data_IF_976681348533
#
_entry.id   IF_976681348533
#
_cell.length_a   1.000
_cell.length_b   1.000
_cell.length_c   1.000
_cell.angle_alpha   90.00
_cell.angle_beta   90.00
_cell.angle_gamma   90.00
#
_symmetry.space_group_name_H-M   'P 1'
#
loop_
_entity.id
_entity.type
_entity.pdbx_description
1 polymer ?
#
# COMPACT_ATOMS: atom_id res chain seq x y z
N UNK A 1 -9.03 26.93 7.17
CA UNK A 1 -10.20 27.90 7.59
C UNK A 1 -10.96 27.71 6.18
N UNK A 2 -10.62 27.39 5.06
CA UNK A 2 -11.14 27.60 3.89
C UNK A 2 -11.65 26.76 3.06
N UNK A 3 -11.69 25.36 4.08
CA UNK A 3 -11.67 24.45 3.13
C UNK A 3 -10.79 23.57 1.71
N UNK A 4 -9.94 24.86 1.58
CA UNK A 4 -9.00 24.31 0.66
C UNK A 4 -7.64 23.52 0.91
N UNK A 5 -7.07 22.42 0.33
CA UNK A 5 -6.04 21.82 0.51
C UNK A 5 -5.17 23.27 -0.20
N UNK A 6 -3.86 23.79 0.91
CA UNK A 6 -2.93 24.54 0.45
C UNK A 6 -1.61 23.14 0.32
N UNK A 7 -0.47 23.09 -1.00
CA UNK A 7 0.78 22.68 -1.15
C UNK A 7 1.39 23.54 -1.04
N UNK A 8 2.46 23.14 0.44
CA UNK A 8 3.28 23.74 1.22
C UNK A 8 5.07 23.05 1.03
N UNK A 9 5.85 23.79 1.10
CA UNK A 9 7.01 23.11 1.00
C UNK A 9 7.45 23.06 2.09
N UNK A 10 8.00 21.76 3.05
CA UNK A 10 8.37 21.45 4.42
C UNK A 10 9.20 22.75 4.94
N UNK A 11 10.12 23.37 3.87
CA UNK A 11 10.56 24.26 4.81
C UNK A 11 9.62 25.54 5.29
N UNK A 12 8.57 25.86 4.62
CA UNK A 12 7.65 26.99 4.58
C UNK A 12 7.00 26.74 5.66
N UNK A 13 6.59 25.03 5.95
CA UNK A 13 5.52 24.69 7.01
C UNK A 13 6.16 24.52 8.14
N UNK A 14 7.20 24.83 8.45
CA UNK A 14 8.45 24.92 9.71
C UNK A 14 8.44 26.90 9.92
N UNK A 15 8.38 27.78 9.10
CA UNK A 15 8.25 28.53 9.28
C UNK A 15 6.81 29.37 9.16
N UNK A 16 6.00 28.75 8.16
CA UNK A 16 4.79 29.58 8.25
C UNK A 16 3.34 29.17 9.55
N UNK A 17 3.85 28.15 9.85
CA UNK A 17 3.10 26.87 11.16
C UNK A 17 3.97 27.03 11.74
N UNK A 18 5.20 27.29 12.31
CA UNK A 18 6.22 27.21 13.49
C UNK A 18 6.09 25.91 14.22
N UNK A 19 5.61 25.19 13.40
CA UNK A 19 6.39 23.73 13.64
C UNK A 19 7.81 23.33 13.73
N UNK A 20 7.70 22.44 14.50
CA UNK A 20 9.41 22.11 14.95
C UNK A 20 10.06 21.40 13.37
N UNK A 21 11.35 21.47 13.34
CA UNK A 21 11.59 20.59 12.31
C UNK A 21 11.57 18.41 12.48
N UNK A 22 12.11 18.42 13.49
CA UNK A 22 11.45 16.85 13.93
C UNK A 22 9.84 16.87 13.40
N UNK A 23 8.96 17.90 13.70
CA UNK A 23 7.62 17.66 13.62
C UNK A 23 7.08 17.35 12.28
N UNK A 24 7.67 18.60 11.40
CA UNK A 24 7.37 18.30 10.38
C UNK A 24 8.19 17.13 9.10
N UNK A 25 9.63 16.51 9.62
CA UNK A 25 10.26 15.61 9.40
C UNK A 25 9.00 14.23 9.39
N UNK A 26 8.74 13.98 10.10
CA UNK A 26 7.61 12.67 10.84
C UNK A 26 6.18 12.73 9.71
N UNK A 27 5.77 14.47 9.16
CA UNK A 27 4.80 14.63 8.06
C UNK A 27 4.89 14.14 7.05
N UNK A 28 6.26 14.64 6.25
CA UNK A 28 7.18 14.18 5.53
C UNK A 28 7.28 12.70 4.96
N UNK A 29 7.67 12.09 6.18
CA UNK A 29 7.71 10.38 6.11
C UNK A 29 6.16 9.62 6.13
N UNK A 30 5.32 10.50 6.88
CA UNK A 30 4.01 9.97 6.93
C UNK A 30 3.24 10.36 5.27
N UNK A 31 3.43 11.44 4.66
CA UNK A 31 2.66 11.64 3.45
C UNK A 31 3.96 10.35 2.10
N UNK A 32 5.26 10.69 2.45
CA UNK A 32 5.88 9.58 1.62
C UNK A 32 5.06 8.08 2.10
N UNK A 33 5.06 7.56 3.21
CA UNK A 33 4.14 6.26 3.78
C UNK A 33 2.99 6.22 2.77
N UNK A 34 1.97 7.39 2.64
CA UNK A 34 1.02 7.12 1.90
C UNK A 34 0.22 7.23 0.46
N UNK A 35 1.58 8.03 0.16
CA UNK A 35 1.69 8.57 -1.55
C UNK A 35 2.58 7.54 -2.18
N UNK A 36 3.85 6.66 -1.30
CA UNK A 36 4.71 6.27 -2.38
C UNK A 36 5.06 4.49 -1.76
N UNK A 37 4.24 4.47 -0.96
CA UNK A 37 4.42 2.80 -0.27
C UNK A 37 3.22 2.67 -0.40
N UNK A 38 1.82 3.01 0.20
CA UNK A 38 0.67 2.66 0.16
C UNK A 38 0.23 2.76 -1.61
N UNK A 39 0.63 3.93 -2.44
CA UNK A 39 -0.41 4.45 -3.45
C UNK A 39 -1.02 4.76 -3.40
N UNK A 40 -1.58 5.48 -2.21
CA UNK A 40 -2.85 6.84 -2.82
C UNK A 40 -2.40 8.14 -3.60
N UNK A 41 -3.65 8.09 -4.44
CA UNK A 41 -3.49 9.71 -5.32
C UNK A 41 -3.24 10.68 -4.50
N UNK A 42 -2.20 11.64 -5.06
CA UNK A 42 -2.23 12.83 -4.16
C UNK A 42 -3.33 13.69 -3.92
N UNK A 43 -4.47 13.81 -4.49
CA UNK A 43 -5.42 14.54 -4.94
C UNK A 43 -6.74 13.93 -3.56
N UNK A 44 -6.68 12.47 -3.08
CA UNK A 44 -7.19 12.22 -1.99
C UNK A 44 -6.24 12.16 -0.75
N UNK A 45 -5.13 12.47 -0.51
CA UNK A 45 -4.73 12.99 0.87
C UNK A 45 -3.89 13.93 1.18
N UNK A 46 -4.30 14.30 2.48
CA UNK A 46 -4.63 15.46 3.65
C UNK A 46 -3.72 15.49 4.53
N UNK A 47 -3.04 16.42 5.50
CA UNK A 47 -3.20 16.85 6.80
C UNK A 47 -3.65 17.69 7.16
N UNK A 48 -4.72 17.77 8.28
CA UNK A 48 -5.95 18.77 8.59
C UNK A 48 -5.50 18.77 9.94
N UNK A 49 -5.42 20.48 10.31
CA UNK A 49 -4.66 21.43 11.48
C UNK A 49 -5.96 20.99 12.27
N UNK A 50 -6.46 20.14 13.35
CA UNK A 50 -7.37 20.82 14.33
C UNK A 50 -7.37 21.81 15.16
N UNK A 51 -8.56 22.15 15.55
CA UNK A 51 -8.49 23.95 15.95
C UNK A 51 -8.34 23.43 17.53
N UNK A 52 -8.49 24.69 18.03
CA UNK A 52 -8.22 24.42 19.89
C UNK A 52 -9.07 23.70 20.87
N UNK A 53 -10.12 23.80 20.11
CA UNK A 53 -11.92 23.28 20.52
C UNK A 53 -11.78 21.57 20.85
N UNK A 54 -11.05 21.37 19.37
CA UNK A 54 -11.15 19.60 19.12
C UNK A 54 -9.85 19.09 19.51
N UNK A 55 -8.53 20.19 19.97
CA UNK A 55 -7.35 19.23 20.52
C UNK A 55 -7.48 18.99 22.18
N UNK A 56 -7.25 17.78 22.28
CA UNK A 56 -6.97 17.21 23.73
C UNK A 56 -6.14 18.50 24.27
N UNK A 57 -6.68 18.82 25.59
CA UNK A 57 -6.13 19.81 26.64
C UNK A 57 -4.28 19.61 26.78
N UNK A 58 -3.93 18.94 26.23
CA UNK A 58 -2.24 18.18 27.03
C UNK A 58 -1.80 18.71 25.08
N UNK A 59 -1.99 19.11 23.86
CA UNK A 59 -1.83 18.68 22.35
C UNK A 59 -1.07 20.06 22.18
N UNK A 60 0.33 19.96 22.28
CA UNK A 60 0.85 21.33 21.63
C UNK A 60 0.44 21.51 20.15
N UNK A 61 0.86 20.70 19.27
CA UNK A 61 0.66 20.20 17.94
C UNK A 61 -0.36 19.15 17.55
N UNK A 62 -1.31 18.90 16.59
CA UNK A 62 -2.72 18.16 16.33
C UNK A 62 -2.82 18.31 15.01
N UNK A 63 -2.20 17.04 14.00
CA UNK A 63 -2.43 16.79 12.78
C UNK A 63 -3.07 15.44 12.25
N UNK A 64 -4.19 15.97 11.86
CA UNK A 64 -5.15 14.31 11.46
C UNK A 64 -4.07 14.12 10.16
N UNK A 65 -4.45 12.76 9.77
CA UNK A 65 -3.91 12.53 8.38
C UNK A 65 -5.43 12.14 8.05
N UNK A 66 -5.67 12.56 6.93
CA UNK A 66 -7.03 12.20 5.78
C UNK A 66 -6.87 11.87 4.73
N UNK A 67 -7.80 10.74 4.28
CA UNK A 67 -8.42 10.45 3.08
C UNK A 67 -9.83 10.39 2.80
N UNK A 68 -9.38 12.05 1.47
CA UNK A 68 -11.10 11.06 0.79
C UNK A 68 -11.59 10.21 0.69
N UNK A 69 -12.90 9.86 1.21
CA UNK A 69 -13.50 9.16 0.93
C UNK A 69 -14.86 9.33 0.69
N UNK A 70 -15.35 9.29 -0.40
CA UNK A 70 -16.47 9.18 -1.14
C UNK A 70 -17.48 8.72 -0.90
N UNK A 71 -17.60 7.40 -0.75
CA UNK A 71 -18.88 6.56 -0.61
C UNK A 71 -19.03 7.23 1.65
N UNK A 72 -18.02 8.16 2.05
CA UNK A 72 -18.52 8.44 3.37
C UNK A 72 -18.67 10.06 3.45
N UNK A 73 -18.96 10.89 2.56
CA UNK A 73 -19.08 11.98 2.41
C UNK A 73 -18.11 12.73 2.51
N UNK A 74 -16.56 12.46 1.68
CA UNK A 74 -15.45 13.44 1.96
C UNK A 74 -13.83 12.84 2.92
N UNK A 75 -13.22 13.72 3.43
CA UNK A 75 -12.39 13.32 3.79
C UNK A 75 -12.58 12.99 5.32
N UNK A 76 -11.59 11.76 5.45
CA UNK A 76 -11.95 10.93 6.85
C UNK A 76 -10.39 10.91 7.86
N UNK A 77 -10.80 11.36 8.84
CA UNK A 77 -9.18 10.84 9.79
C UNK A 77 -8.79 9.14 9.57
N UNK A 78 -7.98 9.21 9.25
CA UNK A 78 -7.38 7.72 9.38
C UNK A 78 -6.19 7.22 9.93
N UNK A 79 -5.73 8.53 10.84
CA UNK A 79 -4.16 8.29 11.48
C UNK A 79 -3.89 10.06 12.19
N UNK A 80 -3.51 9.94 13.16
CA UNK A 80 -2.69 11.27 13.64
C UNK A 80 -1.41 11.43 13.82
N UNK A 81 -1.24 12.80 14.46
CA UNK A 81 0.02 12.84 14.48
C UNK A 81 0.07 14.12 15.61
N UNK A 82 0.40 14.09 16.95
CA UNK A 82 0.01 14.24 18.34
C UNK A 82 1.24 14.77 19.26
N UNK A 83 1.64 15.73 19.34
CA UNK A 83 2.52 16.12 19.81
C UNK A 83 2.34 16.12 21.31
N UNK A 84 2.08 15.17 22.20
CA UNK A 84 1.59 15.15 23.69
C UNK A 84 2.48 15.86 25.07
N UNK A 85 3.65 16.31 24.29
CA UNK A 85 4.58 17.17 25.65
C UNK A 85 4.84 15.93 26.34
N UNK A 86 5.62 16.02 27.65
CA UNK A 86 5.57 15.40 28.39
C UNK A 86 4.51 14.91 29.90
N UNK A 87 3.38 15.32 28.75
CA UNK A 87 1.85 14.93 30.13
C UNK A 87 1.74 13.53 30.41
N UNK A 88 1.92 12.56 29.63
CA UNK A 88 1.62 10.72 30.18
C UNK A 88 2.59 11.03 30.41
N UNK A 89 4.06 11.09 30.41
CA UNK A 89 5.28 10.28 31.41
C UNK A 89 5.25 11.41 32.95
N UNK A 90 4.80 12.52 33.09
CA UNK A 90 4.58 12.70 34.09
C UNK A 90 3.33 12.76 34.86
N UNK A 91 1.94 12.43 34.36
CA UNK A 91 0.76 11.51 34.65
C UNK A 91 1.29 10.08 35.29
N UNK A 92 1.97 9.31 34.57
CA UNK A 92 2.73 8.04 35.05
C UNK A 92 3.85 8.48 35.90
N UNK A 93 4.53 8.83 36.14
CA UNK A 93 5.50 9.23 37.37
C UNK A 93 4.39 9.63 38.23
N UNK A 94 3.69 10.87 38.65
CA UNK A 94 2.99 10.91 39.54
C UNK A 94 2.39 10.04 40.57
N UNK A 95 1.39 8.95 39.19
CA UNK A 95 1.10 7.96 39.65
C UNK A 95 1.62 6.93 40.58
N UNK A 96 2.48 6.78 39.87
CA UNK A 96 3.18 5.24 40.53
C UNK A 96 4.37 5.47 41.71
N UNK A 97 5.26 6.93 41.62
CA UNK A 97 5.91 7.48 42.39
C UNK A 97 7.64 6.86 41.65
N UNK A 98 7.66 6.12 40.42
CA UNK A 98 8.65 6.18 40.20
C UNK A 98 8.81 7.06 39.08
N UNK A 99 10.36 7.12 39.03
CA UNK A 99 10.94 8.68 37.75
C UNK A 99 10.71 8.20 36.65
N UNK A 100 10.40 8.90 35.91
CA UNK A 100 10.29 8.79 34.54
C UNK A 100 11.17 10.11 33.65
N UNK A 101 12.35 10.30 34.83
CA UNK A 101 13.51 11.23 33.83
C UNK A 101 14.69 10.11 32.92
N UNK A 102 15.01 10.78 32.14
CA UNK A 102 16.24 10.41 30.91
C UNK A 102 17.48 10.93 31.74
N UNK A 103 18.45 10.59 31.49
CA UNK A 103 19.89 11.49 31.77
C UNK A 103 20.23 11.53 30.31
N UNK A 104 20.56 12.45 29.82
CA UNK A 104 21.12 12.40 28.62
C UNK A 104 22.68 13.36 28.84
N UNK A 105 23.45 13.29 29.22
CA UNK A 105 24.79 14.01 28.65
C UNK A 105 25.12 15.28 30.06
N UNK A 106 24.15 14.18 30.78
CA UNK A 106 24.24 14.96 32.45
C UNK A 106 22.85 15.81 32.55
N UNK A 107 22.02 15.89 31.84
CA UNK A 107 21.40 16.29 31.79
C UNK A 107 19.98 15.49 32.05
N UNK A 108 18.98 15.69 33.35
CA UNK A 108 18.08 15.23 33.74
C UNK A 108 16.76 15.53 32.71
N UNK A 109 15.80 14.95 32.41
CA UNK A 109 14.48 15.79 31.78
C UNK A 109 13.56 14.63 31.78
N UNK A 110 12.09 14.69 31.97
CA UNK A 110 11.23 13.97 31.23
C UNK A 110 10.82 14.04 29.80
N UNK A 111 11.41 13.07 28.99
CA UNK A 111 11.16 13.74 27.54
C UNK A 111 9.74 13.79 27.38
N UNK A 112 9.74 14.33 25.59
CA UNK A 112 8.42 14.77 25.21
C UNK A 112 7.84 13.29 24.45
N UNK A 113 6.67 13.22 23.99
CA UNK A 113 6.24 12.30 23.62
C UNK A 113 5.78 12.60 22.13
N UNK A 114 6.30 12.21 20.73
CA UNK A 114 4.92 12.29 19.78
C UNK A 114 4.68 11.15 19.56
N UNK A 115 3.19 10.84 19.26
CA UNK A 115 2.17 9.85 18.89
C UNK A 115 2.03 9.57 17.79
N UNK A 116 2.52 8.63 17.09
CA UNK A 116 2.17 8.45 15.84
C UNK A 116 0.77 7.50 15.65
N UNK A 117 -0.64 8.03 15.73
CA UNK A 117 -1.47 6.62 15.55
C UNK A 117 -1.87 6.75 13.91
N UNK A 118 -2.42 5.31 14.21
CA UNK A 118 -2.68 4.82 12.62
C UNK A 118 -3.85 3.84 12.65
N UNK A 119 -4.78 4.67 12.47
CA UNK A 119 -6.47 3.25 12.06
C UNK A 119 -6.24 2.46 11.58
N UNK A 120 -5.53 0.83 11.82
CA UNK A 120 -5.19 0.17 10.80
C UNK A 120 -6.54 -0.41 9.74
N UNK A 121 -7.70 -0.36 10.46
CA UNK A 121 -9.38 -0.62 10.11
C UNK A 121 -9.57 0.64 8.80
N UNK A 122 -9.09 1.36 9.77
CA UNK A 122 -9.67 2.93 8.82
C UNK A 122 -8.69 2.58 7.17
N UNK A 123 -7.13 2.37 7.66
CA UNK A 123 -6.62 2.48 6.57
C UNK A 123 -6.74 1.63 5.55
N UNK A 124 -7.19 0.16 5.87
CA UNK A 124 -7.96 -0.92 4.72
C UNK A 124 -9.17 -0.84 4.02
N UNK A 125 -9.74 0.26 5.12
CA UNK A 125 -11.13 0.43 4.06
C UNK A 125 -10.82 1.75 3.41
N UNK A 126 -10.01 2.53 3.56
CA UNK A 126 -9.54 3.52 2.65
C UNK A 126 -8.57 2.86 1.24
N UNK A 127 -8.10 1.91 1.51
CA UNK A 127 -7.46 1.28 0.48
C UNK A 127 -8.15 0.23 -0.33
N UNK A 128 -9.28 0.30 -0.12
CA UNK A 128 -10.62 -0.92 -1.11
C UNK A 128 -11.26 -0.01 -1.66
N UNK A 129 -11.82 1.43 -0.99
CA UNK A 129 -12.54 2.09 -1.54
C UNK A 129 -11.66 2.68 -2.66
N UNK A 130 -10.56 3.50 -2.60
CA UNK A 130 -9.59 3.95 -3.74
C UNK A 130 -9.17 3.06 -4.47
N UNK A 131 -8.83 1.93 -4.56
CA UNK A 131 -8.40 1.30 -5.46
C UNK A 131 -9.81 0.24 -5.87
N UNK A 132 -10.39 0.87 -5.80
CA UNK A 132 -11.93 -0.20 -6.10
C UNK A 132 -12.02 0.11 -7.41
N UNK A 133 -12.69 -0.12 -8.75
CA UNK A 133 -13.12 0.03 -10.04
C UNK A 133 -14.00 -1.36 -10.56
N UNK A 134 -15.37 -0.49 -11.27
CA UNK A 134 -15.80 -1.22 -11.54
C UNK A 134 -16.04 -0.66 -13.54
N UNK A 135 -15.30 -1.80 -13.84
CA UNK A 135 -15.55 -1.51 -15.57
C UNK A 135 -16.71 -2.57 -16.11
N UNK A 136 -16.96 -2.13 -17.67
CA UNK A 136 -17.93 -3.06 -18.21
C UNK A 136 -18.30 -4.22 -18.13
N UNK A 137 -16.98 -4.44 -18.31
CA UNK A 137 -16.84 -6.02 -17.77
C UNK A 137 -16.32 -7.06 -16.98
N UNK A 138 -15.58 -5.88 -16.17
CA UNK A 138 -15.40 -6.70 -14.56
C UNK A 138 -15.29 -5.33 -13.30
N UNK A 139 -14.92 -6.36 -12.15
CA UNK A 139 -15.00 -5.71 -10.98
C UNK A 139 -13.66 -5.95 -10.83
N UNK A 140 -12.71 -4.74 -10.36
CA UNK A 140 -10.89 -4.78 -9.96
C UNK A 140 -10.79 -3.97 -8.92
N UNK A 141 -9.68 -4.28 -8.59
CA UNK A 141 -8.95 -3.63 -7.06
C UNK A 141 -7.78 -3.39 -7.75
N UNK A 142 -7.05 -2.05 -8.24
CA UNK A 142 -6.22 -1.53 -8.81
C UNK A 142 -5.10 -1.34 -7.56
N UNK A 143 -4.36 -2.46 -6.55
CA UNK A 143 -3.67 -2.47 -5.64
C UNK A 143 -2.52 -1.88 -6.67
N UNK A 144 -1.38 -1.29 -5.65
CA UNK A 144 -0.06 -1.15 -5.94
C UNK A 144 -0.13 -2.60 -5.68
N UNK A 145 1.65 -3.11 -6.50
CA UNK A 145 2.56 -4.40 -6.32
C UNK A 145 2.74 -4.84 -5.21
N UNK A 146 2.99 -4.27 -3.91
CA UNK A 146 3.10 -4.35 -2.57
C UNK A 146 1.88 -4.59 -1.76
N UNK A 147 1.02 -4.13 -2.47
CA UNK A 147 -0.41 -4.07 -1.27
C UNK A 147 -1.63 -5.47 -2.11
N UNK A 148 -0.96 -6.23 -3.01
CA UNK A 148 -1.84 -7.10 -4.01
C UNK A 148 -1.73 -8.24 -2.30
N UNK A 149 -2.96 -9.01 -2.41
CA UNK A 149 -2.80 -10.08 -1.03
C UNK A 149 -1.92 -11.39 -1.40
N UNK A 150 -1.83 -11.63 -2.55
CA UNK A 150 -1.14 -12.51 -3.33
C UNK A 150 -0.02 -11.77 -4.52
N UNK A 151 1.09 -12.34 -4.93
CA UNK A 151 2.27 -11.39 -5.97
C UNK A 151 1.46 -11.81 -7.16
N UNK A 152 0.94 -13.10 -7.28
CA UNK A 152 1.00 -13.78 -8.49
C UNK A 152 0.04 -14.82 -9.00
N UNK A 153 -1.18 -14.75 -9.61
CA UNK A 153 -1.86 -15.86 -9.97
C UNK A 153 -1.45 -16.77 -11.00
N UNK A 154 -1.71 -17.98 -10.63
CA UNK A 154 -1.50 -19.05 -11.95
C UNK A 154 -1.85 -19.90 -12.63
N UNK A 155 -2.23 -19.90 -13.58
CA UNK A 155 -3.55 -20.48 -14.13
C UNK A 155 -2.89 -21.80 -15.07
N UNK A 156 -3.68 -22.92 -15.44
CA UNK A 156 -3.19 -23.63 -16.63
C UNK A 156 -4.25 -22.72 -17.96
N UNK A 157 -4.44 -23.02 -19.17
CA UNK A 157 -5.18 -22.07 -20.22
C UNK A 157 -6.65 -22.98 -19.98
N UNK A 158 -6.02 -24.48 -20.29
CA UNK A 158 -7.43 -25.29 -19.89
C UNK A 158 -6.85 -26.28 -18.48
N UNK A 159 -8.11 -26.56 -17.75
CA UNK A 159 -7.84 -28.06 -16.66
C UNK A 159 -7.68 -29.45 -17.08
N UNK A 160 -6.82 -29.55 -18.36
CA UNK A 160 -6.28 -31.31 -19.06
C UNK A 160 -5.42 -30.81 -19.84
N UNK A 161 -4.88 -31.77 -20.45
CA UNK A 161 -3.67 -31.62 -21.30
C UNK A 161 -2.49 -31.76 -21.07
N UNK A 162 -2.17 -31.99 -19.52
CA UNK A 162 -0.68 -31.80 -18.77
C UNK A 162 -0.39 -30.16 -18.25
N UNK A 163 -1.39 -29.35 -18.79
CA UNK A 163 -1.41 -28.39 -18.29
C UNK A 163 -1.26 -27.75 -16.60
N UNK A 164 -1.80 -28.46 -16.35
CA UNK A 164 -2.35 -28.23 -14.61
C UNK A 164 -1.22 -28.81 -14.00
N UNK A 165 -0.18 -30.11 -14.62
CA UNK A 165 0.55 -30.80 -13.99
C UNK A 165 1.35 -29.83 -14.14
N UNK A 166 2.26 -28.95 -15.06
CA UNK A 166 3.05 -27.54 -15.84
C UNK A 166 2.54 -27.09 -14.92
N UNK A 167 1.46 -26.43 -14.73
CA UNK A 167 1.44 -25.12 -13.74
C UNK A 167 1.36 -25.58 -12.05
N UNK A 168 1.52 -26.43 -11.49
CA UNK A 168 2.20 -27.01 -10.31
C UNK A 168 3.51 -26.68 -10.24
N UNK A 169 4.19 -26.97 -11.26
CA UNK A 169 5.25 -26.47 -11.15
C UNK A 169 5.64 -25.51 -11.06
N UNK A 170 5.29 -24.70 -12.25
CA UNK A 170 6.08 -22.75 -11.99
C UNK A 170 5.30 -22.15 -10.80
N UNK A 171 3.89 -23.06 -10.26
CA UNK A 171 2.79 -22.37 -8.73
C UNK A 171 4.68 -23.16 -7.61
N UNK A 172 4.92 -23.93 -7.87
CA UNK A 172 6.05 -24.86 -6.91
C UNK A 172 7.31 -24.03 -6.77
N UNK A 173 7.85 -23.66 -8.17
CA UNK A 173 8.96 -22.42 -8.66
C UNK A 173 8.75 -21.18 -8.04
N UNK A 174 7.72 -20.79 -8.39
CA UNK A 174 7.95 -19.08 -7.89
C UNK A 174 8.02 -19.24 -6.02
N UNK A 175 6.87 -20.32 -5.84
CA UNK A 175 7.09 -20.17 -4.08
C UNK A 175 8.18 -20.56 -3.60
N UNK A 176 8.99 -21.36 -4.12
CA UNK A 176 10.90 -21.46 -3.53
C UNK A 176 11.56 -20.04 -3.65
N UNK A 177 11.31 -19.02 -4.67
CA UNK A 177 11.31 -17.95 -4.70
C UNK A 177 11.19 -16.90 -3.75
N UNK A 178 9.88 -17.09 -3.05
CA UNK A 178 9.65 -16.93 -1.91
C UNK A 178 8.15 -15.32 -2.38
N UNK A 179 7.37 -16.25 -3.88
CA UNK A 179 6.62 -15.47 -3.69
C UNK A 179 5.19 -15.92 -3.64
N UNK A 180 4.56 -15.09 -2.80
CA UNK A 180 3.00 -15.76 -2.26
C UNK A 180 2.05 -15.80 -3.71
N UNK A 181 1.72 -17.14 -4.24
CA UNK A 181 1.73 -17.81 -5.18
C UNK A 181 -0.21 -18.24 -4.87
N UNK A 182 -1.25 -17.30 -6.19
CA UNK A 182 -2.30 -18.27 -6.09
C UNK A 182 -2.50 -19.27 -7.18
N UNK A 183 -3.29 -20.27 -6.90
CA UNK A 183 -3.40 -21.26 -8.20
C UNK A 183 -4.74 -21.71 -8.08
N UNK A 184 -5.43 -21.30 -9.39
CA UNK A 184 -6.64 -21.62 -10.10
C UNK A 184 -6.91 -22.22 -11.24
N UNK A 185 -7.55 -23.75 -11.06
CA UNK A 185 -7.77 -24.37 -12.23
C UNK A 185 -9.60 -24.84 -12.74
N UNK A 186 -10.06 -23.87 -11.90
CA UNK A 186 -11.69 -24.34 -12.01
C UNK A 186 -11.96 -23.04 -13.63
N UNK A 187 -12.93 -23.75 -14.15
CA UNK A 187 -13.81 -22.66 -14.92
C UNK A 187 -12.91 -22.28 -16.07
N UNK A 188 -13.47 -21.64 -17.26
CA UNK A 188 -12.55 -21.02 -18.15
C UNK A 188 -11.06 -19.38 -17.76
N UNK A 189 -10.65 -19.76 -18.67
CA UNK A 189 -9.14 -18.65 -18.43
C UNK A 189 -9.24 -17.63 -17.93
N UNK A 190 -10.66 -16.67 -18.63
CA UNK A 190 -11.06 -15.09 -18.71
C UNK A 190 -12.41 -15.66 -16.83
N UNK A 191 -12.67 -16.82 -16.77
CA UNK A 191 -13.32 -16.53 -15.19
C UNK A 191 -12.07 -16.36 -13.96
N UNK A 192 -11.23 -17.09 -14.26
CA UNK A 192 -9.67 -17.02 -13.78
C UNK A 192 -9.16 -15.83 -13.57
N UNK A 193 -8.83 -14.93 -14.55
CA UNK A 193 -8.80 -13.90 -15.12
C UNK A 193 -9.43 -12.89 -13.89
N UNK A 194 -10.70 -12.97 -13.96
CA UNK A 194 -11.87 -12.05 -13.09
C UNK A 194 -11.27 -12.03 -12.15
N UNK A 195 -11.27 -13.23 -11.40
CA UNK A 195 -11.27 -13.90 -9.64
C UNK A 195 -10.39 -12.74 -9.45
N UNK A 196 -9.31 -12.85 -9.99
CA UNK A 196 -7.76 -12.50 -9.62
C UNK A 196 -7.57 -11.12 -9.71
N UNK A 197 -8.17 -10.61 -11.05
CA UNK A 197 -8.66 -8.83 -10.97
C UNK A 197 -9.52 -8.67 -9.70
N UNK A 198 -10.51 -9.38 -9.33
CA UNK A 198 -11.63 -9.05 -8.49
C UNK A 198 -10.61 -9.05 -7.16
N UNK A 199 -9.62 -9.62 -6.45
CA UNK A 199 -9.35 -9.84 -5.59
C UNK A 199 -7.63 -8.83 -5.39
N UNK A 200 -7.63 -8.12 -6.70
CA UNK A 200 -6.23 -7.20 -6.71
C UNK A 200 -5.08 -7.50 -6.79
N UNK A 201 -5.05 -8.96 -7.23
CA UNK A 201 -3.60 -9.39 -8.14
C UNK A 201 -3.31 -8.82 -8.90
N UNK A 202 -2.27 -8.39 -9.19
CA UNK A 202 -1.36 -7.21 -10.22
C UNK A 202 -1.16 -8.25 -10.93
N UNK A 203 -0.45 -9.21 -10.94
CA UNK A 203 -0.03 -10.67 -12.16
C UNK A 203 -0.57 -11.81 -12.49
N UNK A 204 -0.99 -11.70 -13.59
CA UNK A 204 -1.60 -13.11 -13.91
C UNK A 204 -0.25 -14.13 -14.26
N UNK A 205 -0.01 -15.44 -14.41
CA UNK A 205 0.71 -15.99 -14.89
C UNK A 205 0.20 -17.40 -16.12
N UNK A 206 -0.30 -17.81 -17.43
CA UNK A 206 -0.93 -18.42 -17.81
C UNK A 206 0.25 -19.86 -18.14
N UNK A 207 -0.19 -20.71 -18.34
CA UNK A 207 0.76 -21.69 -18.82
C UNK A 207 -0.12 -22.58 -19.81
N UNK A 208 -0.14 -22.63 -21.43
CA UNK A 208 -0.45 -22.61 -22.81
C UNK A 208 0.30 -23.81 -23.29
N UNK A 209 -0.17 -24.50 -24.62
CA UNK A 209 0.35 -25.26 -25.14
C UNK A 209 1.76 -25.15 -25.72
N UNK A 210 1.99 -23.75 -25.65
CA UNK A 210 3.39 -23.33 -26.35
C UNK A 210 4.67 -23.63 -25.06
N UNK A 211 3.95 -23.39 -23.80
CA UNK A 211 4.57 -24.05 -22.69
C UNK A 211 5.19 -25.34 -22.83
N UNK A 212 4.60 -25.85 -23.31
CA UNK A 212 4.76 -27.55 -23.24
C UNK A 212 6.07 -28.17 -24.23
N UNK A 213 6.43 -26.55 -25.27
CA UNK A 213 7.20 -26.76 -26.21
C UNK A 213 8.41 -25.96 -25.82
N UNK A 214 7.75 -24.74 -25.46
CA UNK A 214 9.62 -24.43 -25.68
C UNK A 214 9.57 -23.62 -24.01
N UNK A 215 9.35 -24.30 -23.01
CA UNK A 215 9.32 -23.51 -21.81
C UNK A 215 8.96 -21.87 -21.50
N UNK A 216 7.89 -21.57 -22.04
CA UNK A 216 7.65 -19.89 -21.79
C UNK A 216 6.40 -20.00 -21.41
N UNK A 217 6.37 -18.85 -20.48
CA UNK A 217 4.67 -18.72 -20.42
C UNK A 217 4.28 -17.16 -20.30
N UNK A 218 2.90 -17.01 -20.60
CA UNK A 218 2.65 -15.85 -20.47
C UNK A 218 2.15 -14.71 -19.43
N UNK A 219 2.57 -13.58 -18.86
CA UNK A 219 2.80 -13.09 -18.28
C UNK A 219 1.41 -11.83 -18.40
N UNK A 220 0.51 -11.59 -17.47
CA UNK A 220 -0.76 -10.99 -17.74
C UNK A 220 -0.48 -9.40 -16.38
N UNK A 221 -0.73 -8.42 -17.05
CA UNK A 221 -0.74 -7.28 -16.63
C UNK A 221 -2.15 -7.17 -15.86
N UNK A 222 -3.09 -7.07 -14.67
CA UNK A 222 -4.29 -6.74 -14.32
C UNK A 222 -4.80 -5.12 -14.63
N UNK A 223 -3.88 -4.40 -14.73
CA UNK A 223 -4.30 -3.35 -14.89
C UNK A 223 -4.65 -2.60 -16.70
N UNK A 224 -3.75 -3.28 -17.33
CA UNK A 224 -3.70 -2.74 -18.65
C UNK A 224 -4.60 -4.39 -19.62
N UNK A 225 -4.72 -5.39 -19.12
CA UNK A 225 -4.77 -6.65 -19.44
C UNK A 225 -3.68 -7.13 -20.59
N UNK A 226 -2.97 -6.17 -21.09
CA UNK A 226 -1.67 -6.54 -21.58
C UNK A 226 -0.99 -7.78 -21.24
N UNK A 227 -0.59 -8.78 -22.41
CA UNK A 227 0.44 -9.64 -22.31
C UNK A 227 1.57 -10.16 -22.75
N UNK A 228 2.81 -10.69 -21.89
CA UNK A 228 4.12 -10.74 -22.86
C UNK A 228 4.51 -12.34 -22.86
N UNK A 229 5.08 -12.44 -23.46
CA UNK A 229 5.51 -13.99 -23.19
C UNK A 229 7.38 -13.82 -22.27
N UNK A 230 7.71 -14.60 -21.77
CA UNK A 230 8.03 -14.79 -21.00
C UNK A 230 9.07 -15.97 -20.42
N UNK A 231 10.53 -16.28 -20.49
CA UNK A 231 10.98 -17.36 -20.01
C UNK A 231 10.77 -18.15 -18.70
N UNK A 232 10.52 -19.27 -18.61
CA UNK A 232 10.56 -19.46 -17.14
C UNK A 232 11.35 -19.45 -16.19
N UNK A 233 12.93 -19.40 -16.84
CA UNK A 233 14.29 -19.01 -16.59
C UNK A 233 14.10 -17.87 -15.41
N UNK A 234 14.08 -16.68 -16.48
CA UNK A 234 13.53 -15.64 -15.84
C UNK A 234 12.62 -14.77 -15.43
N UNK A 235 11.39 -15.56 -15.51
CA UNK A 235 9.80 -15.22 -14.58
C UNK A 235 10.44 -15.09 -13.72
N UNK A 236 11.11 -15.04 -12.41
CA UNK A 236 11.03 -14.97 -11.03
C UNK A 236 11.32 -13.14 -11.15
N UNK A 237 13.09 -12.95 -12.15
CA UNK A 237 13.09 -11.43 -12.16
C UNK A 237 12.07 -10.30 -12.73
N UNK A 238 11.67 -10.93 -13.99
CA UNK A 238 10.38 -10.17 -14.62
C UNK A 238 9.35 -9.95 -13.65
N UNK A 239 9.03 -10.71 -12.78
CA UNK A 239 7.82 -10.84 -11.66
C UNK A 239 8.22 -9.64 -10.63
N UNK A 240 9.97 -9.73 -10.11
CA UNK A 240 10.39 -8.52 -9.06
C UNK A 240 10.12 -7.22 -9.83
N UNK A 241 10.58 -7.11 -11.18
CA UNK A 241 10.69 -5.75 -11.95
C UNK A 241 8.83 -5.28 -12.08
N UNK A 242 8.70 -6.25 -12.16
CA UNK A 242 7.05 -5.87 -12.70
C UNK A 242 6.00 -5.35 -11.38
N UNK A 243 6.26 -6.10 -10.22
CA UNK A 243 5.21 -5.78 -9.35
C UNK A 243 6.28 -4.69 -8.49
N UNK A 244 7.68 -4.48 -8.64
CA UNK A 244 8.08 -3.08 -8.26
C UNK A 244 7.61 -1.60 -9.10
N UNK A 245 6.98 -1.85 -9.97
CA UNK A 245 6.71 -0.49 -10.62
C UNK A 245 6.70 -1.17 -12.14
N UNK A 246 7.54 -1.14 -12.96
CA UNK A 246 8.16 -1.29 -14.37
C UNK A 246 6.86 -1.68 -14.86
N UNK A 247 6.63 -1.20 -16.06
CA UNK A 247 6.04 -1.24 -16.85
C UNK A 247 5.66 -2.61 -17.68
N UNK A 248 4.72 -2.89 -18.03
CA UNK A 248 5.10 -4.55 -18.56
C UNK A 248 5.34 -4.41 -20.38
N UNK A 249 5.55 -3.45 -21.02
CA UNK A 249 5.34 -2.88 -22.32
C UNK A 249 7.19 -3.51 -22.35
N UNK A 250 8.11 -2.85 -21.25
CA UNK A 250 9.41 -2.71 -20.48
C UNK A 250 10.13 -3.67 -20.42
N UNK A 251 9.34 -4.64 -20.23
CA UNK A 251 9.73 -6.52 -20.08
C UNK A 251 10.00 -7.19 -20.83
N UNK A 252 8.81 -6.80 -22.12
CA UNK A 252 8.82 -8.45 -22.80
C UNK A 252 8.14 -7.51 -24.54
N UNK A 253 7.66 -7.92 -25.40
CA UNK A 253 7.25 -7.61 -26.44
C UNK A 253 5.48 -8.25 -26.21
N UNK A 254 4.58 -7.53 -26.32
CA UNK A 254 3.17 -7.25 -25.64
C UNK A 254 2.52 -8.70 -27.07
N UNK A 255 2.16 -10.02 -26.38
CA UNK A 255 1.26 -10.43 -27.61
C UNK A 255 -0.13 -10.46 -27.21
N UNK A 256 -0.82 -10.21 -28.16
CA UNK A 256 -2.31 -10.13 -28.49
C UNK A 256 -2.91 -11.40 -27.74
#
# INVERSE_FOLDING_TARGET
>A
GNGKIEEMACRDVVKRLELPVFYVYYMARIQQFYLDILGFPREVFRFKELSEEERAFYNKYHWDIEINLESLGGFREVGGIHYRTDHDLKGHQRVSGESMEVNIEGRKFIPHVLELSFGVDRNLYALLETFYAEEKERTVFRFPGGLSPFDVGVFPLVSKDGLPEKAKEVYTLLKKHGFSVFYDASGSIGRRYRRIDEIGIKAGITIDYQTLQDNTVTLRDRDSMKQIRVRTEDLSDVLRRFLSGERIQRLGEIIN
#
